data_IF_663551362607
#
_entry.id   IF_663551362607
#
_cell.length_a   1.000
_cell.length_b   1.000
_cell.length_c   1.000
_cell.angle_alpha   90.00
_cell.angle_beta   90.00
_cell.angle_gamma   90.00
#
_symmetry.space_group_name_H-M   'P 1'
#
loop_
_entity.id
_entity.type
_entity.pdbx_description
1 polymer ?
#
# COMPACT_ATOMS: atom_id res chain seq x y z
N UNK A 1 -11.28 14.37 -19.90
CA UNK A 1 -11.17 15.64 -19.11
C UNK A 1 -12.17 16.19 -18.30
N UNK A 2 -13.43 15.33 -17.92
CA UNK A 2 -14.08 15.64 -16.47
C UNK A 2 -13.15 15.34 -14.90
N UNK A 3 -12.88 13.86 -15.35
CA UNK A 3 -12.25 13.07 -14.14
C UNK A 3 -10.77 14.36 -13.84
N UNK A 4 -10.16 14.75 -14.47
CA UNK A 4 -9.19 15.67 -14.64
C UNK A 4 -9.20 17.18 -14.05
N UNK A 5 -10.56 18.07 -14.04
CA UNK A 5 -10.67 18.46 -13.00
C UNK A 5 -11.72 17.93 -12.18
N UNK A 6 -12.25 17.01 -11.45
CA UNK A 6 -12.20 16.16 -10.20
C UNK A 6 -10.96 16.32 -9.82
N UNK A 7 -10.11 15.61 -10.49
CA UNK A 7 -8.51 15.60 -9.79
C UNK A 7 -8.12 16.77 -8.63
N UNK A 8 -8.30 17.87 -10.29
CA UNK A 8 -7.69 19.42 -9.24
C UNK A 8 -8.35 19.61 -8.79
N UNK A 9 -9.77 19.30 -8.76
CA UNK A 9 -10.51 20.18 -7.25
C UNK A 9 -10.28 19.48 -5.82
N UNK A 10 -9.88 18.36 -6.46
CA UNK A 10 -9.80 17.29 -4.99
C UNK A 10 -8.20 17.65 -4.32
N UNK A 11 -7.41 18.59 -5.13
CA UNK A 11 -6.50 19.16 -4.21
C UNK A 11 -6.55 19.70 -3.14
N UNK A 12 -7.84 21.03 -3.02
CA UNK A 12 -8.34 21.13 -2.38
C UNK A 12 -9.29 21.13 -1.54
N UNK A 13 -9.41 20.67 0.07
CA UNK A 13 -9.95 19.78 0.90
C UNK A 13 -11.40 20.21 1.34
N UNK A 14 -11.62 21.56 1.02
CA UNK A 14 -12.90 22.11 0.94
C UNK A 14 -13.84 22.11 0.29
N UNK A 15 -13.38 21.25 -1.42
CA UNK A 15 -14.01 20.93 -1.94
C UNK A 15 -14.29 18.94 -2.01
N UNK A 16 -13.97 18.73 -1.07
CA UNK A 16 -13.81 17.11 -0.84
C UNK A 16 -14.97 16.37 -0.29
N UNK A 17 -16.24 17.41 0.03
CA UNK A 17 -17.46 17.51 0.23
C UNK A 17 -18.15 16.89 -0.73
N UNK A 18 -17.86 17.38 -2.01
CA UNK A 18 -18.53 17.68 -3.38
C UNK A 18 -17.94 16.45 -4.13
N UNK A 19 -16.78 16.54 -4.02
CA UNK A 19 -16.04 15.51 -4.65
C UNK A 19 -15.64 14.17 -5.02
N UNK A 20 -15.83 13.77 -3.27
CA UNK A 20 -16.63 12.50 -3.30
C UNK A 20 -16.72 11.30 -3.33
N UNK A 21 -18.08 11.76 -4.25
CA UNK A 21 -18.81 11.15 -5.21
C UNK A 21 -18.34 10.40 -6.23
N UNK A 22 -17.11 10.99 -6.47
CA UNK A 22 -16.45 10.62 -7.90
C UNK A 22 -15.32 9.85 -7.14
N UNK A 23 -15.24 9.25 -6.30
CA UNK A 23 -13.99 7.93 -6.39
C UNK A 23 -14.59 6.66 -6.41
N UNK A 24 -15.73 6.27 -6.37
CA UNK A 24 -16.57 4.81 -7.21
C UNK A 24 -16.05 5.51 -8.70
N UNK A 25 -16.05 6.39 -9.46
CA UNK A 25 -15.86 6.67 -10.83
C UNK A 25 -14.65 6.27 -11.22
N UNK A 26 -13.71 7.05 -10.02
CA UNK A 26 -12.30 7.35 -10.51
C UNK A 26 -11.92 5.89 -9.98
N UNK A 27 -12.30 4.92 -9.16
CA UNK A 27 -11.92 3.51 -9.31
C UNK A 27 -12.03 2.81 -10.55
N UNK A 28 -13.32 2.53 -10.68
CA UNK A 28 -13.87 2.26 -12.56
C UNK A 28 -12.62 2.50 -13.35
N UNK A 29 -12.13 3.80 -13.19
CA UNK A 29 -11.27 4.18 -14.27
C UNK A 29 -10.03 3.64 -14.58
N UNK A 30 -9.67 2.77 -13.19
CA UNK A 30 -8.19 2.23 -13.13
C UNK A 30 -8.06 1.23 -14.08
N UNK A 31 -9.12 0.29 -14.66
CA UNK A 31 -9.44 -1.17 -15.37
C UNK A 31 -9.44 -0.30 -17.47
N UNK A 32 -9.73 1.20 -17.28
CA UNK A 32 -9.46 2.10 -18.39
C UNK A 32 -8.28 1.13 -18.80
N UNK A 33 -7.99 0.93 -20.61
CA UNK A 33 -6.99 0.73 -21.50
C UNK A 33 -6.21 1.96 -21.80
N UNK A 34 -6.93 2.98 -21.66
CA UNK A 34 -6.03 4.58 -21.91
C UNK A 34 -4.94 4.80 -20.63
N UNK A 35 -3.93 4.21 -20.60
CA UNK A 35 -3.20 4.98 -19.65
C UNK A 35 -3.05 5.65 -19.38
N UNK A 36 -3.06 7.32 -19.99
CA UNK A 36 -3.61 8.72 -19.33
C UNK A 36 -4.95 8.66 -18.15
N UNK A 37 -5.97 7.97 -18.68
CA UNK A 37 -7.09 8.14 -17.94
C UNK A 37 -6.69 6.98 -16.48
N UNK A 38 -5.88 6.10 -16.82
CA UNK A 38 -5.47 5.57 -15.26
C UNK A 38 -4.53 6.33 -14.49
N UNK A 39 -3.67 7.07 -14.49
CA UNK A 39 -3.04 8.05 -14.01
C UNK A 39 -3.31 9.54 -13.84
N UNK A 40 -4.45 9.86 -14.26
CA UNK A 40 -5.41 10.55 -13.55
C UNK A 40 -6.42 10.09 -12.67
N UNK A 41 -7.11 9.24 -13.10
CA UNK A 41 -7.65 8.13 -12.06
C UNK A 41 -7.06 8.25 -10.76
N UNK A 42 -5.56 7.43 -10.34
CA UNK A 42 -4.81 7.45 -9.35
C UNK A 42 -4.49 8.46 -9.05
N UNK A 43 -4.39 9.74 -9.86
CA UNK A 43 -4.00 10.91 -9.20
C UNK A 43 -5.30 11.47 -8.61
N UNK A 44 -6.76 11.23 -9.06
CA UNK A 44 -7.81 11.86 -8.18
C UNK A 44 -7.69 10.94 -6.55
N UNK A 45 -7.74 9.70 -7.13
CA UNK A 45 -7.72 9.17 -6.10
C UNK A 45 -7.06 9.33 -4.32
N UNK A 46 -5.46 9.55 -5.51
CA UNK A 46 -4.37 9.68 -4.06
C UNK A 46 -4.54 11.48 -3.27
N UNK A 47 -5.77 12.36 -4.38
CA UNK A 47 -5.88 13.55 -3.59
C UNK A 47 -7.69 13.56 -2.57
N UNK A 48 -8.02 12.74 -2.89
CA UNK A 48 -9.27 12.04 -1.95
C UNK A 48 -8.86 11.03 -1.07
N UNK A 49 -7.98 10.21 -1.24
CA UNK A 49 -7.45 9.31 0.33
C UNK A 49 -6.80 10.53 1.46
N UNK A 50 -6.52 11.56 1.13
CA UNK A 50 -5.34 12.14 2.23
C UNK A 50 -6.06 12.15 3.88
N UNK A 51 -7.77 11.89 3.94
CA UNK A 51 -8.16 11.25 5.74
C UNK A 51 -9.53 10.64 5.29
N UNK A 52 -9.42 9.48 5.00
CA UNK A 52 -9.73 8.40 4.44
C UNK A 52 -11.08 8.13 5.84
N UNK A 53 -12.38 8.91 5.56
CA UNK A 53 -13.13 8.04 7.00
C UNK A 53 -13.79 6.56 6.79
N UNK A 54 -13.92 5.99 7.80
CA UNK A 54 -14.83 4.68 7.78
C UNK A 54 -15.96 4.54 6.54
N UNK A 55 -16.65 5.24 6.84
CA UNK A 55 -17.76 5.04 5.66
C UNK A 55 -16.96 5.33 4.31
N UNK A 56 -16.10 5.85 3.66
CA UNK A 56 -14.78 5.66 2.81
C UNK A 56 -14.77 4.34 2.22
N UNK A 57 -14.26 3.79 3.21
CA UNK A 57 -13.67 2.31 3.03
C UNK A 57 -13.71 1.58 2.14
N UNK A 58 -15.37 0.91 1.89
CA UNK A 58 -15.80 0.21 1.00
C UNK A 58 -15.56 0.86 -0.83
N UNK A 59 -15.70 2.22 -0.51
CA UNK A 59 -15.01 2.94 -2.09
C UNK A 59 -13.69 2.82 -2.98
N UNK A 60 -12.66 2.62 -1.44
CA UNK A 60 -11.34 2.35 -1.77
C UNK A 60 -11.08 1.32 -1.98
N UNK A 61 -11.73 0.39 -1.33
CA UNK A 61 -11.54 -1.32 -1.02
C UNK A 61 -10.70 -1.74 -2.89
N UNK A 62 -11.70 -1.41 -3.94
CA UNK A 62 -11.67 -2.29 -5.15
C UNK A 62 -10.66 -1.28 -5.71
N UNK A 63 -9.75 0.05 -5.42
CA UNK A 63 -8.56 0.13 -6.04
C UNK A 63 -7.16 -0.55 -5.40
N UNK A 64 -7.25 -1.06 -4.63
CA UNK A 64 -6.44 -1.84 -3.97
C UNK A 64 -5.00 -3.02 -5.11
N UNK A 65 -5.97 -4.21 -5.03
CA UNK A 65 -5.48 -4.81 -6.51
C UNK A 65 -5.47 -3.92 -7.64
N UNK A 66 -5.66 -3.23 -7.65
CA UNK A 66 -5.51 -2.33 -9.41
C UNK A 66 -3.80 -1.45 -9.02
N UNK A 67 -3.75 -1.07 -7.62
CA UNK A 67 -2.58 -0.34 -7.67
C UNK A 67 -1.81 -1.08 -7.26
N UNK A 68 -1.68 -2.38 -6.79
CA UNK A 68 -0.89 -3.79 -6.53
C UNK A 68 -0.75 -4.15 -7.76
N UNK A 69 -0.97 -4.44 -8.46
CA UNK A 69 -1.24 -5.24 -9.97
C UNK A 69 -0.38 -3.85 -10.74
N UNK A 70 -0.54 -2.75 -10.69
CA UNK A 70 0.47 -1.15 -11.43
C UNK A 70 1.56 -1.30 -10.59
N UNK A 71 2.20 -1.68 -9.60
CA UNK A 71 3.66 -1.35 -8.65
C UNK A 71 4.71 -1.30 -9.83
N UNK A 72 4.83 -2.34 -10.72
CA UNK A 72 5.33 -2.20 -11.71
C UNK A 72 4.62 -2.20 -13.22
N UNK A 73 5.44 -1.37 -14.07
CA UNK A 73 5.37 -0.98 -15.36
C UNK A 73 5.86 -1.32 -16.20
N UNK A 74 6.62 -1.89 -17.37
CA UNK A 74 7.87 -2.42 -17.92
C UNK A 74 8.70 -2.06 -16.89
N UNK A 75 8.94 -2.86 -16.01
CA UNK A 75 10.31 -3.17 -15.38
C UNK A 75 10.41 -1.79 -14.40
N UNK A 76 9.31 -0.67 -14.91
CA UNK A 76 9.65 0.60 -13.55
C UNK A 76 8.40 0.53 -12.66
N UNK A 77 9.07 1.06 -11.27
CA UNK A 77 7.94 1.25 -10.12
C UNK A 77 7.42 2.46 -10.83
N UNK A 78 5.44 2.57 -10.76
CA UNK A 78 5.12 3.28 -10.59
C UNK A 78 4.82 4.41 -9.38
N UNK A 79 4.94 5.48 -9.53
CA UNK A 79 5.04 6.42 -8.37
C UNK A 79 3.21 6.65 -7.96
N UNK A 80 2.83 6.55 -9.29
CA UNK A 80 1.34 6.77 -8.50
C UNK A 80 0.54 6.00 -8.03
N UNK A 81 0.38 4.61 -8.52
CA UNK A 81 0.32 3.56 -7.74
C UNK A 81 0.70 3.67 -6.18
N UNK A 82 2.16 3.97 -5.84
CA UNK A 82 3.14 3.64 -5.12
C UNK A 82 2.16 5.10 -3.68
N UNK A 83 1.91 5.94 -4.05
CA UNK A 83 1.11 7.42 -3.32
C UNK A 83 -0.15 6.74 -2.89
N UNK A 84 -0.85 6.69 -4.02
CA UNK A 84 -2.05 5.99 -3.68
C UNK A 84 -1.82 4.73 -2.40
N UNK A 85 -1.35 3.78 -2.75
CA UNK A 85 -0.81 2.72 -1.13
C UNK A 85 -0.35 3.30 -0.19
N UNK A 86 0.73 4.50 -0.45
CA UNK A 86 0.84 4.96 1.01
C UNK A 86 -0.31 5.82 1.48
N UNK A 87 -1.28 6.69 1.12
CA UNK A 87 -2.24 7.24 1.49
C UNK A 87 -3.09 5.90 2.20
N UNK A 88 -3.83 5.07 1.04
CA UNK A 88 -4.31 3.81 1.83
C UNK A 88 -4.12 2.82 2.89
N UNK A 89 -2.64 3.22 3.56
CA UNK A 89 -2.00 2.75 4.10
C UNK A 89 -2.12 3.69 5.81
N UNK A 90 -2.19 4.56 5.10
CA UNK A 90 -2.21 5.69 6.49
C UNK A 90 -3.67 5.28 7.08
N UNK A 91 -4.83 4.74 6.68
CA UNK A 91 -5.85 4.39 7.16
C UNK A 91 -6.01 2.97 7.73
N UNK A 92 -5.40 2.68 9.35
CA UNK A 92 -5.21 1.47 9.52
C UNK A 92 -6.39 0.64 9.42
N UNK A 93 -8.02 1.02 9.36
CA UNK A 93 -8.83 -0.16 9.26
C UNK A 93 -8.81 -0.17 7.25
N UNK A 94 -7.89 0.48 6.55
CA UNK A 94 -7.85 -0.06 4.99
C UNK A 94 -6.69 -1.12 5.02
N UNK A 95 -5.65 -1.31 5.65
CA UNK A 95 -5.00 -2.07 5.76
C UNK A 95 -5.22 -3.60 6.03
N UNK A 96 -6.06 -4.55 6.75
CA UNK A 96 -6.89 -5.93 6.95
C UNK A 96 -7.13 -5.94 5.48
N UNK A 97 -7.93 -5.19 4.45
CA UNK A 97 -8.37 -5.40 2.97
C UNK A 97 -6.94 -5.42 2.10
N UNK A 98 -5.65 -4.37 2.24
CA UNK A 98 -4.86 -4.79 1.35
C UNK A 98 -3.91 -5.65 1.79
N UNK A 99 -3.77 -6.17 3.31
CA UNK A 99 -2.76 -7.28 3.24
C UNK A 99 -3.68 -8.56 2.60
N UNK A 100 -4.89 -8.97 2.99
CA UNK A 100 -5.33 -9.82 2.18
C UNK A 100 -5.78 -9.70 0.50
N UNK A 101 -5.27 -9.01 -0.08
CA UNK A 101 -5.39 -8.48 -1.33
C UNK A 101 -4.20 -9.77 -1.94
N UNK A 102 -4.03 -10.80 -3.15
CA UNK A 102 -3.12 -10.60 -4.19
C UNK A 102 -1.77 -10.07 -3.86
N UNK A 103 -0.97 -10.28 -3.83
CA UNK A 103 0.32 -9.68 -3.82
C UNK A 103 1.23 -9.87 -5.23
N UNK A 104 2.16 -9.11 -5.35
CA UNK A 104 2.92 -8.66 -6.80
C UNK A 104 4.30 -9.12 -6.07
N UNK A 105 4.95 -10.54 -7.15
CA UNK A 105 6.23 -11.30 -7.34
C UNK A 105 7.34 -9.47 -6.91
N UNK A 106 8.06 -9.92 -6.45
CA UNK A 106 9.35 -9.04 -6.20
C UNK A 106 9.09 -7.76 -5.84
N UNK A 107 7.75 -7.51 -4.94
CA UNK A 107 7.32 -6.55 -4.10
C UNK A 107 8.16 -5.71 -3.61
N UNK A 108 9.25 -6.24 -2.50
CA UNK A 108 10.88 -6.16 -2.16
C UNK A 108 11.84 -5.18 -2.75
N UNK A 109 11.97 -5.39 -4.12
CA UNK A 109 12.91 -4.88 -5.36
C UNK A 109 12.03 -3.47 -5.27
N UNK A 110 11.40 -2.70 -4.64
CA UNK A 110 11.01 -1.94 -4.70
C UNK A 110 11.91 -0.60 -4.02
N UNK A 111 12.71 -1.62 -2.76
CA UNK A 111 13.90 -0.73 -2.29
C UNK A 111 14.79 -0.45 -3.10
N UNK A 112 15.14 -1.46 -4.07
CA UNK A 112 16.33 -0.37 -4.66
C UNK A 112 16.47 0.21 -5.98
N UNK A 113 15.43 0.94 -5.91
CA UNK A 113 15.52 2.08 -6.57
C UNK A 113 16.64 2.97 -6.10
N UNK A 114 16.83 3.70 -6.99
CA UNK A 114 17.94 4.82 -7.03
C UNK A 114 17.25 5.94 -7.34
N UNK A 115 15.17 6.37 -7.68
CA UNK A 115 14.80 7.23 -7.96
C UNK A 115 14.40 7.40 -5.77
N UNK A 116 15.11 8.47 -5.18
CA UNK A 116 14.73 8.85 -3.73
C UNK A 116 13.27 8.83 -3.60
N UNK A 117 12.63 9.84 -4.46
CA UNK A 117 11.62 9.87 -4.41
C UNK A 117 10.09 8.29 -4.26
N UNK A 118 10.57 7.44 -4.87
CA UNK A 118 10.16 6.20 -5.04
C UNK A 118 10.47 5.81 -4.14
N UNK A 119 11.63 5.38 -3.84
CA UNK A 119 12.29 4.57 -2.45
C UNK A 119 11.38 4.92 -0.78
N UNK A 120 11.22 6.40 -1.20
CA UNK A 120 10.59 7.16 0.16
C UNK A 120 9.25 6.79 0.39
N UNK A 121 8.83 6.99 -0.78
CA UNK A 121 7.28 5.56 -0.68
C UNK A 121 7.02 5.00 -0.39
N UNK A 122 8.27 3.60 -1.12
CA UNK A 122 8.14 2.33 -0.95
C UNK A 122 8.30 2.07 0.60
N UNK A 123 9.54 2.82 1.58
CA UNK A 123 9.96 2.30 2.65
C UNK A 123 8.38 3.17 3.83
N UNK A 124 7.80 4.30 3.06
CA UNK A 124 7.23 4.74 4.19
C UNK A 124 5.65 3.73 3.86
N UNK A 125 4.70 3.72 2.58
CA UNK A 125 4.04 2.67 2.49
C UNK A 125 4.35 1.71 3.16
N UNK A 126 5.35 0.53 3.70
CA UNK A 126 5.30 -0.39 4.59
C UNK A 126 5.67 -0.32 6.01
N UNK A 127 6.46 0.95 5.92
CA UNK A 127 6.18 1.79 7.76
C UNK A 127 4.50 1.25 7.72
N UNK A 128 3.63 1.84 7.41
CA UNK A 128 3.00 2.16 7.29
C UNK A 128 1.60 1.01 7.76
N UNK A 129 2.01 0.36 7.02
CA UNK A 129 1.21 -1.07 6.81
C UNK A 129 1.50 -1.69 8.54
N UNK A 130 2.95 -1.55 8.09
CA UNK A 130 3.38 -2.55 9.49
C UNK A 130 3.23 -1.98 10.82
N UNK A 131 2.79 -0.89 11.01
CA UNK A 131 2.24 0.25 12.09
C UNK A 131 1.23 -0.55 12.45
N UNK A 132 -0.14 -0.24 11.47
CA UNK A 132 -1.13 -1.03 11.38
C UNK A 132 -0.97 -2.85 11.89
N UNK A 133 -0.29 -3.00 11.49
CA UNK A 133 -0.14 -4.63 11.31
C UNK A 133 -0.05 -4.88 13.47
N UNK A 134 1.18 -3.90 13.71
CA UNK A 134 1.67 -4.13 15.25
C UNK A 134 0.12 -3.76 15.73
N UNK A 135 -0.27 -2.36 15.90
CA UNK A 135 -1.36 -1.36 16.60
C UNK A 135 -2.66 -2.25 16.52
N UNK A 136 -2.95 -2.56 15.54
CA UNK A 136 -4.45 -3.55 15.67
C UNK A 136 -3.57 -5.25 15.65
N UNK A 137 -2.93 -5.76 15.94
CA UNK A 137 -2.48 -7.21 16.35
C UNK A 137 -2.63 -8.19 14.92
N UNK A 138 -2.82 -7.72 13.97
CA UNK A 138 -3.15 -8.14 12.32
C UNK A 138 -2.50 -9.63 12.55
N UNK A 139 -3.14 -10.80 12.48
CA UNK A 139 -2.81 -11.61 12.08
C UNK A 139 -3.46 -12.41 10.45
N UNK A 140 -2.75 -13.36 10.01
CA UNK A 140 -3.55 -14.02 9.00
C UNK A 140 -5.13 -14.09 9.09
N UNK A 141 -5.34 -14.86 10.49
CA UNK A 141 -6.54 -15.64 11.04
C UNK A 141 -7.41 -14.36 10.62
N UNK A 142 -6.62 -13.04 10.76
CA UNK A 142 -8.29 -12.02 11.21
C UNK A 142 -8.02 -11.70 9.85
N UNK A 143 -7.17 -11.69 8.75
CA UNK A 143 -7.34 -11.05 7.63
C UNK A 143 -7.95 -12.21 6.45
N UNK A 144 -8.15 -13.17 6.92
CA UNK A 144 -8.42 -14.64 6.11
C UNK A 144 -9.33 -14.11 5.10
N UNK A 145 -10.85 -13.75 5.58
CA UNK A 145 -11.83 -13.43 4.66
C UNK A 145 -11.68 -12.01 4.23
N UNK A 146 -10.38 -11.36 4.19
CA UNK A 146 -9.93 -10.24 2.59
C UNK A 146 -9.03 -11.48 1.51
N UNK A 147 -8.93 -12.72 1.79
CA UNK A 147 -8.04 -13.24 0.93
C UNK A 147 -8.98 -13.59 -0.37
N UNK A 148 -8.43 -12.85 -1.64
CA UNK A 148 -8.99 -12.75 -2.69
C UNK A 148 -8.89 -14.30 -3.62
N UNK A 149 -7.96 -14.79 -3.10
CA UNK A 149 -7.48 -16.29 -4.01
C UNK A 149 -8.27 -17.48 -3.82
N UNK A 150 -9.03 -17.74 -4.89
CA UNK A 150 -10.13 -18.51 -5.21
C UNK A 150 -9.99 -20.13 -4.49
N UNK A 151 -8.65 -20.55 -3.78
CA UNK A 151 -8.42 -21.56 -3.18
C UNK A 151 -7.57 -21.44 -1.53
N UNK A 152 -7.96 -20.00 -1.19
CA UNK A 152 -7.98 -19.32 -0.18
C UNK A 152 -6.40 -19.21 0.08
N UNK A 153 -5.36 -19.66 -0.66
CA UNK A 153 -3.71 -20.07 -0.38
C UNK A 153 -3.41 -18.96 0.16
N UNK A 154 -2.88 -18.92 1.69
CA UNK A 154 -2.58 -17.70 2.39
C UNK A 154 -0.75 -17.49 1.71
N UNK A 155 -0.44 -17.93 0.59
CA UNK A 155 1.68 -17.41 0.61
C UNK A 155 0.95 -16.67 -1.04
N UNK A 156 -0.73 -16.01 -1.68
CA UNK A 156 -1.08 -15.14 -2.67
C UNK A 156 -0.98 -14.00 -2.15
N UNK A 157 -1.41 -13.92 -0.52
CA UNK A 157 -1.38 -12.36 0.16
C UNK A 157 -0.06 -11.99 0.21
N UNK A 158 -0.60 -10.21 -0.12
CA UNK A 158 0.65 -9.16 0.70
C UNK A 158 0.95 -9.44 1.88
N UNK A 159 -0.01 -9.95 2.55
CA UNK A 159 0.26 -10.60 4.17
C UNK A 159 0.97 -11.34 4.07
N UNK A 160 1.38 -12.57 3.66
CA UNK A 160 2.36 -13.45 3.06
C UNK A 160 3.83 -12.98 2.13
N UNK A 161 3.59 -12.00 1.32
CA UNK A 161 4.77 -11.42 0.93
C UNK A 161 5.21 -10.39 1.52
N UNK A 162 5.19 -9.95 2.64
CA UNK A 162 5.78 -8.90 3.71
C UNK A 162 6.41 -10.27 4.62
N UNK A 163 5.12 -10.67 5.07
CA UNK A 163 5.72 -10.79 6.48
C UNK A 163 5.85 -12.73 6.95
N UNK A 164 5.86 -13.26 5.71
CA UNK A 164 6.01 -14.82 5.47
C UNK A 164 7.47 -15.00 5.25
N UNK A 165 8.56 -16.34 6.09
CA UNK A 165 9.53 -15.94 6.86
C UNK A 165 10.57 -15.82 6.34
N UNK A 166 10.91 -15.91 4.63
CA UNK A 166 11.81 -15.49 3.56
C UNK A 166 11.92 -14.25 3.07
N UNK A 167 10.22 -13.68 3.06
CA UNK A 167 10.00 -12.00 2.54
C UNK A 167 10.42 -11.11 4.35
N UNK A 168 10.44 -12.23 5.14
CA UNK A 168 10.48 -11.14 6.33
C UNK A 168 12.01 -11.05 6.28
N UNK A 169 12.92 -11.85 6.30
CA UNK A 169 14.26 -11.82 6.65
C UNK A 169 15.27 -10.86 5.50
N UNK A 170 13.88 -10.74 4.13
CA UNK A 170 14.22 -10.12 3.38
C UNK A 170 14.00 -8.63 3.34
N UNK A 171 13.10 -8.26 3.92
CA UNK A 171 12.65 -6.96 4.25
C UNK A 171 13.50 -5.98 5.56
N UNK A 172 14.23 -7.12 6.20
CA UNK A 172 14.80 -6.89 7.65
C UNK A 172 15.93 -6.46 6.87
N UNK A 173 16.55 -7.14 6.23
CA UNK A 173 17.89 -6.86 5.76
C UNK A 173 17.76 -5.81 4.86
N UNK A 174 16.99 -5.67 3.81
CA UNK A 174 17.07 -3.95 3.09
C UNK A 174 16.67 -2.88 3.95
N UNK A 175 15.74 -3.31 5.12
CA UNK A 175 15.82 -2.07 6.32
C UNK A 175 16.74 -1.66 6.32
N UNK A 176 17.84 -2.72 7.26
CA UNK A 176 18.99 -2.72 7.78
C UNK A 176 20.06 -1.56 7.06
N UNK A 177 20.17 -2.09 5.32
CA UNK A 177 20.94 -1.26 4.73
C UNK A 177 20.53 -0.09 4.80
N UNK A 178 19.04 0.46 4.25
CA UNK A 178 18.36 1.69 3.69
C UNK A 178 18.96 2.53 5.30
N UNK A 179 19.10 1.71 6.69
CA UNK A 179 20.04 2.89 7.99
C UNK A 179 20.67 3.48 7.33
N UNK A 180 21.67 3.01 6.46
CA UNK A 180 23.05 3.44 6.22
C UNK A 180 23.17 4.91 4.95
N UNK A 181 21.83 4.76 4.61
CA UNK A 181 21.34 5.63 3.17
C UNK A 181 21.50 7.49 3.62
N UNK A 182 22.05 7.98 2.78
CA UNK A 182 22.55 9.64 2.76
C UNK A 182 21.37 10.55 3.22
N UNK A 183 20.20 10.08 2.71
CA UNK A 183 18.98 10.55 2.89
C UNK A 183 18.70 10.22 4.27
N UNK A 184 18.65 11.61 5.03
CA UNK A 184 17.85 11.06 6.55
C UNK A 184 16.60 10.65 7.10
N UNK A 185 15.24 11.18 6.02
CA UNK A 185 13.97 10.50 6.33
C UNK A 185 14.08 8.83 5.80
N UNK A 186 14.96 8.65 4.81
CA UNK A 186 14.72 7.42 4.11
C UNK A 186 15.74 6.93 5.66
N UNK A 187 16.65 6.84 6.16
CA UNK A 187 17.10 6.30 7.76
C UNK A 187 15.92 6.10 8.56
N UNK A 188 15.65 7.58 8.76
CA UNK A 188 14.51 7.78 9.73
C UNK A 188 13.01 6.61 9.88
N UNK A 189 12.68 6.52 8.71
CA UNK A 189 12.20 5.17 8.19
C UNK A 189 12.25 3.84 7.93
N UNK A 190 13.39 3.77 7.48
CA UNK A 190 14.19 2.35 8.16
C UNK A 190 14.48 2.16 9.04
N UNK A 191 14.69 3.04 10.33
CA UNK A 191 14.87 2.79 11.60
C UNK A 191 13.46 2.32 12.29
N UNK A 192 12.82 3.03 12.17
CA UNK A 192 11.24 2.93 12.72
C UNK A 192 10.72 1.24 12.46
N UNK A 193 10.77 1.53 10.90
CA UNK A 193 10.34 -0.09 10.48
C UNK A 193 10.73 -1.04 11.09
N UNK A 194 12.46 -1.31 11.31
CA UNK A 194 13.13 -2.09 12.18
C UNK A 194 12.14 -2.24 13.21
N UNK A 195 12.49 -1.46 13.96
CA UNK A 195 11.55 -1.53 15.19
C UNK A 195 10.14 -2.09 15.71
N UNK A 196 9.21 -1.45 14.81
CA UNK A 196 7.85 -2.20 14.66
C UNK A 196 8.16 -3.67 13.97
N UNK A 197 8.77 -3.79 13.37
CA UNK A 197 9.21 -5.05 12.75
C UNK A 197 9.49 -6.42 14.13
N UNK A 198 10.15 -5.57 14.92
CA UNK A 198 10.25 -6.75 16.34
C UNK A 198 9.31 -7.05 17.29
N UNK A 199 8.18 -6.07 16.84
CA UNK A 199 6.66 -6.58 17.63
C UNK A 199 5.71 -7.45 16.43
N UNK A 200 6.05 -7.09 15.51
CA UNK A 200 5.07 -8.12 14.27
C UNK A 200 5.82 -9.51 14.56
N UNK A 201 4.84 -10.21 14.45
CA UNK A 201 4.38 -11.93 14.89
C UNK A 201 5.02 -12.35 13.46
N UNK A 202 5.61 -13.63 13.64
CA UNK A 202 5.90 -14.28 12.39
C UNK A 202 5.14 -15.42 11.84
N UNK A 203 4.88 -15.37 10.79
CA UNK A 203 3.65 -16.64 10.32
C UNK A 203 4.57 -17.70 10.06
N UNK A 204 3.97 -18.24 11.19
CA UNK A 204 4.76 -20.01 11.73
C UNK A 204 5.08 -19.82 12.81
N UNK A 205 5.29 -18.58 13.60
CA UNK A 205 5.45 -19.11 15.58
C UNK A 205 4.49 -19.01 16.10
N UNK A 206 3.54 -20.37 16.16
CA UNK A 206 3.09 -21.11 17.07
C UNK A 206 3.99 -20.85 18.02
N UNK A 207 3.79 -19.63 19.07
CA UNK A 207 4.05 -20.14 20.55
C UNK A 207 3.45 -21.32 21.03
N UNK A 208 4.21 -21.93 21.14
CA UNK A 208 3.04 -23.79 21.92
C UNK A 208 3.54 -22.96 23.10
N UNK A 209 2.61 -22.54 24.01
CA UNK A 209 2.13 -22.43 25.54
C UNK A 209 1.83 -23.81 25.67
#
# INVERSE_FOLDING_TARGET
MLLQCLANMAVCPENHGIVRCAIPHAVQRLTSNDEMEVVVALQALTNLSLNISTEQIPQFVPAIPHCLSRLWIRGEPNINALRLLVNLSCCPDMVPYMLGSKAVSGLLRLLDTDREEVLLRAITWLLCTSSAVDALHLTYDRIACHNQDPFRNPAHTLYHSIYGPKSREELEQRARELTLHTNADVVNKATRLLEILKNVSLVGTSRRR
#
